data_IF_587463082064
#
_entry.id   IF_587463082064
#
_cell.length_a   1.000
_cell.length_b   1.000
_cell.length_c   1.000
_cell.angle_alpha   90.00
_cell.angle_beta   90.00
_cell.angle_gamma   90.00
#
_symmetry.space_group_name_H-M   'P 1'
#
loop_
_entity.id
_entity.type
_entity.pdbx_description
1 polymer ?
#
# COMPACT_ATOMS: atom_id res chain seq x y z
N UNK A 1 18.58 -1.06 45.13
CA UNK A 1 18.87 -2.03 43.78
C UNK A 1 17.67 -1.21 42.79
N UNK A 2 16.49 -0.63 43.39
CA UNK A 2 15.12 -0.36 42.77
C UNK A 2 15.86 1.12 41.96
N UNK A 3 16.28 2.13 42.80
CA UNK A 3 16.52 3.48 42.15
C UNK A 3 17.65 3.26 40.69
N UNK A 4 18.15 2.05 40.95
CA UNK A 4 19.49 1.67 39.53
C UNK A 4 18.61 1.41 38.40
N UNK A 5 17.80 0.61 38.85
CA UNK A 5 17.10 -0.10 37.62
C UNK A 5 16.08 1.18 37.20
N UNK A 6 15.72 2.26 37.36
CA UNK A 6 14.78 3.31 37.53
C UNK A 6 15.88 4.31 36.41
N UNK A 7 16.90 4.43 37.17
CA UNK A 7 17.61 5.58 35.96
C UNK A 7 18.48 4.90 34.85
N UNK A 8 18.83 3.50 34.76
CA UNK A 8 18.91 2.76 33.30
C UNK A 8 17.88 3.00 32.77
N UNK A 9 16.85 3.18 32.85
CA UNK A 9 15.67 3.01 32.40
C UNK A 9 15.22 4.25 31.53
N UNK A 10 15.41 5.29 32.51
CA UNK A 10 15.38 6.82 32.27
C UNK A 10 15.99 6.57 31.07
N UNK A 11 17.45 6.57 31.35
CA UNK A 11 19.04 6.56 30.42
C UNK A 11 18.53 6.56 28.90
N UNK A 12 17.87 4.66 28.84
CA UNK A 12 17.44 4.32 27.70
C UNK A 12 16.10 5.15 27.30
N UNK A 13 15.39 5.36 27.80
CA UNK A 13 14.23 5.81 27.33
C UNK A 13 14.68 7.44 26.64
N UNK A 14 15.32 8.09 27.24
CA UNK A 14 15.60 9.54 26.82
C UNK A 14 16.43 9.13 25.33
N UNK A 15 17.55 8.08 25.52
CA UNK A 15 18.11 7.90 24.25
C UNK A 15 17.35 7.54 22.95
N UNK A 16 16.21 6.85 23.41
CA UNK A 16 15.43 6.49 22.42
C UNK A 16 14.30 7.76 21.15
N UNK A 17 14.66 8.77 22.25
CA UNK A 17 13.88 10.11 21.76
C UNK A 17 14.20 10.46 19.80
N UNK A 18 15.74 10.10 20.14
CA UNK A 18 16.49 10.63 18.63
C UNK A 18 15.33 9.87 17.66
N UNK A 19 15.80 8.32 17.55
CA UNK A 19 15.17 7.42 16.83
C UNK A 19 13.99 7.59 16.36
N UNK A 20 13.06 7.79 17.84
CA UNK A 20 11.67 8.14 17.29
C UNK A 20 11.31 9.11 16.60
N UNK A 21 12.00 10.38 17.02
CA UNK A 21 11.65 11.26 15.85
C UNK A 21 11.76 10.92 14.22
N UNK A 22 13.27 10.47 14.02
CA UNK A 22 13.73 9.92 12.86
C UNK A 22 12.78 9.08 12.44
N UNK A 23 12.53 8.32 12.86
CA UNK A 23 10.87 7.10 12.25
C UNK A 23 9.87 8.19 12.00
N UNK A 24 9.57 9.10 12.80
CA UNK A 24 8.82 9.88 12.60
C UNK A 24 8.99 10.60 11.16
N UNK A 25 9.80 11.25 10.97
CA UNK A 25 10.00 12.33 9.77
C UNK A 25 9.90 11.00 8.74
N UNK A 26 10.60 10.47 8.38
CA UNK A 26 11.00 9.01 7.86
C UNK A 26 9.80 8.32 7.38
N UNK A 27 8.75 8.25 8.41
CA UNK A 27 7.22 7.62 8.28
C UNK A 27 6.48 8.46 7.35
N UNK A 28 6.50 9.88 7.89
CA UNK A 28 5.53 10.79 7.11
C UNK A 28 6.34 11.35 5.51
N UNK A 29 7.43 11.26 5.50
CA UNK A 29 8.34 11.49 4.31
C UNK A 29 7.37 10.39 2.95
N UNK A 30 7.55 8.84 3.89
CA UNK A 30 6.87 8.00 2.89
C UNK A 30 5.42 7.82 3.18
N UNK A 31 4.65 8.00 3.87
CA UNK A 31 3.11 8.46 3.88
C UNK A 31 3.02 9.48 2.64
N UNK A 32 3.53 10.44 3.03
CA UNK A 32 3.78 11.59 1.75
C UNK A 32 3.83 10.67 0.43
N UNK A 33 4.77 10.42 0.01
CA UNK A 33 5.07 9.37 -1.10
C UNK A 33 4.28 8.58 -1.96
N UNK A 34 3.52 7.60 -0.66
CA UNK A 34 2.68 6.47 -0.74
C UNK A 34 1.42 7.21 -1.12
N UNK A 35 1.39 7.78 -1.09
CA UNK A 35 -0.22 8.62 -1.19
C UNK A 35 0.01 9.58 -2.15
N UNK A 36 0.66 9.97 -2.54
CA UNK A 36 1.14 11.15 -4.41
C UNK A 36 0.66 9.69 -5.14
N UNK A 37 1.69 8.76 -4.80
CA UNK A 37 1.76 7.37 -5.60
C UNK A 37 0.61 6.73 -5.87
N UNK A 38 -0.03 6.78 -4.68
CA UNK A 38 -1.96 6.07 -4.91
C UNK A 38 -2.45 6.96 -5.30
N UNK A 39 -2.63 8.66 -5.74
CA UNK A 39 -3.11 9.23 -6.52
C UNK A 39 -3.14 9.32 -7.77
N UNK A 40 -1.63 9.36 -8.09
CA UNK A 40 -1.86 8.84 -9.36
C UNK A 40 -2.30 7.95 -9.89
N UNK A 41 -1.79 6.65 -9.37
CA UNK A 41 -2.04 5.40 -9.79
C UNK A 41 -4.09 6.23 -10.21
N UNK A 42 -4.33 6.18 -9.22
CA UNK A 42 -6.06 6.57 -8.97
C UNK A 42 -6.38 7.48 -10.09
N UNK A 43 -5.63 8.87 -10.54
CA UNK A 43 -5.33 9.41 -11.94
C UNK A 43 -5.68 8.73 -13.34
N UNK A 44 -4.83 8.07 -12.64
CA UNK A 44 -3.96 7.12 -14.42
C UNK A 44 -5.55 6.32 -14.72
N UNK A 45 -5.78 5.31 -13.79
CA UNK A 45 -7.08 4.70 -13.70
C UNK A 45 -8.59 5.64 -14.12
N UNK A 46 -8.62 6.21 -13.75
CA UNK A 46 -10.15 7.29 -14.04
C UNK A 46 -9.70 7.70 -15.63
N UNK A 47 -8.55 7.84 -16.29
CA UNK A 47 -8.45 8.20 -17.66
C UNK A 47 -8.86 7.02 -18.35
N UNK A 48 -8.42 6.05 -17.87
CA UNK A 48 -8.66 4.46 -18.88
C UNK A 48 -9.58 3.70 -18.64
N UNK A 49 -10.88 4.54 -17.47
CA UNK A 49 -11.77 3.94 -16.99
C UNK A 49 -12.95 3.48 -18.74
N UNK A 50 -12.81 4.13 -19.09
CA UNK A 50 -13.32 3.46 -20.97
C UNK A 50 -12.71 2.44 -21.41
N UNK A 51 -11.78 2.69 -21.90
CA UNK A 51 -10.99 1.31 -22.52
C UNK A 51 -10.90 0.02 -21.53
N UNK A 52 -11.00 0.20 -20.09
CA UNK A 52 -11.64 -1.40 -19.16
C UNK A 52 -12.29 -1.73 -19.56
N UNK A 53 -13.60 -0.55 -19.83
CA UNK A 53 -15.14 -1.10 -20.16
C UNK A 53 -15.23 -1.73 -21.33
N UNK A 54 -14.78 -1.22 -22.36
CA UNK A 54 -14.33 -1.53 -23.61
C UNK A 54 -14.02 -3.36 -23.55
N UNK A 55 -12.81 -3.41 -22.81
CA UNK A 55 -11.94 -4.78 -22.48
C UNK A 55 -13.50 -5.79 -21.79
N UNK A 56 -13.70 -5.52 -21.23
CA UNK A 56 -14.72 -5.71 -20.04
C UNK A 56 -15.68 -6.40 -20.85
N UNK A 57 -16.17 -5.58 -22.19
CA UNK A 57 -17.66 -5.83 -22.86
C UNK A 57 -17.10 -6.76 -23.94
N UNK A 58 -15.79 -6.62 -24.30
CA UNK A 58 -15.72 -7.91 -25.89
C UNK A 58 -15.17 -8.88 -24.79
N UNK A 59 -14.69 -9.19 -23.30
CA UNK A 59 -14.13 -10.15 -22.70
C UNK A 59 -15.85 -10.95 -22.09
N UNK A 60 -17.42 -10.03 -22.36
CA UNK A 60 -18.17 -10.69 -21.88
C UNK A 60 -18.71 -11.12 -23.10
N UNK A 61 -18.95 -10.80 -24.47
CA UNK A 61 -19.22 -11.43 -25.63
C UNK A 61 -18.67 -12.15 -26.25
N UNK A 62 -17.10 -13.01 -25.43
CA UNK A 62 -16.69 -13.87 -25.70
C UNK A 62 -15.83 -13.55 -27.06
N UNK A 63 -15.96 -12.36 -27.59
CA UNK A 63 -14.62 -11.81 -28.54
C UNK A 63 -12.99 -11.31 -27.87
N UNK A 64 -12.48 -12.53 -28.00
CA UNK A 64 -11.05 -12.72 -27.30
C UNK A 64 -10.19 -11.74 -28.40
N UNK A 65 -10.45 -11.73 -29.27
CA UNK A 65 -9.40 -11.11 -30.45
C UNK A 65 -9.50 -9.35 -30.41
N UNK A 66 -10.80 -9.06 -30.29
CA UNK A 66 -11.03 -7.84 -29.82
C UNK A 66 -10.79 -7.31 -28.48
N UNK A 67 -10.93 -8.04 -28.07
CA UNK A 67 -10.47 -7.76 -26.67
C UNK A 67 -8.94 -7.41 -26.65
N UNK A 68 -7.90 -8.65 -26.89
CA UNK A 68 -6.25 -8.37 -27.04
C UNK A 68 -6.11 -7.32 -28.17
N UNK A 69 -6.72 -6.58 -29.19
CA UNK A 69 -6.52 -5.87 -30.04
C UNK A 69 -6.75 -4.49 -29.09
N UNK A 70 -7.76 -4.10 -28.74
CA UNK A 70 -7.99 -2.95 -27.79
C UNK A 70 -7.12 -2.95 -26.80
N UNK A 71 -6.32 -3.90 -26.11
CA UNK A 71 -5.45 -4.26 -25.39
C UNK A 71 -3.87 -4.04 -26.14
N UNK A 72 -3.40 -4.29 -26.71
CA UNK A 72 -1.76 -4.35 -27.44
C UNK A 72 -2.15 -2.94 -27.95
N UNK A 73 -3.12 -2.27 -28.64
CA UNK A 73 -3.42 -0.82 -29.10
C UNK A 73 -3.41 0.50 -27.83
N UNK A 74 -3.33 -0.02 -27.05
CA UNK A 74 -3.32 0.83 -25.69
C UNK A 74 -1.97 1.14 -25.42
N UNK A 75 -1.79 2.59 -25.69
CA UNK A 75 -0.48 2.94 -25.01
C UNK A 75 -0.23 3.52 -23.80
N UNK A 76 1.09 2.38 -23.23
CA UNK A 76 1.26 2.31 -21.58
C UNK A 76 0.31 1.45 -20.96
N UNK A 77 -0.41 0.49 -21.55
CA UNK A 77 -0.72 -0.75 -20.81
C UNK A 77 0.08 -1.67 -20.01
N UNK A 78 1.42 -1.33 -20.27
CA UNK A 78 1.95 -2.25 -19.09
C UNK A 78 2.43 -1.17 -17.85
N UNK A 79 2.36 -0.14 -17.56
CA UNK A 79 1.93 0.91 -16.62
C UNK A 79 0.61 1.03 -15.99
N UNK A 80 -0.04 0.04 -16.07
CA UNK A 80 -1.47 -0.18 -15.53
C UNK A 80 -1.34 -1.72 -14.71
N UNK A 81 -1.27 -2.12 -13.91
CA UNK A 81 -1.09 -3.63 -12.98
C UNK A 81 -2.08 -4.72 -13.91
N UNK A 82 -3.31 -4.08 -14.10
CA UNK A 82 -4.42 -4.70 -14.38
C UNK A 82 -4.05 -5.45 -16.14
N UNK A 83 -3.95 -4.08 -16.72
CA UNK A 83 -3.74 -4.86 -18.38
C UNK A 83 -2.32 -5.31 -18.54
N UNK A 84 -1.67 -5.04 -17.54
CA UNK A 84 -0.21 -6.16 -18.03
C UNK A 84 -0.23 -6.74 -17.39
N UNK A 85 -1.25 -7.60 -16.49
CA UNK A 85 -1.54 -9.19 -16.25
C UNK A 85 -2.36 -9.49 -17.39
N UNK A 86 -3.39 -8.68 -17.98
CA UNK A 86 -4.09 -8.97 -19.13
C UNK A 86 -2.89 -9.25 -20.16
N UNK A 87 -2.48 -8.78 -20.74
CA UNK A 87 -1.22 -8.93 -21.23
C UNK A 87 -0.56 -10.41 -21.21
N UNK A 88 -0.22 -10.03 -20.26
CA UNK A 88 0.42 -11.29 -19.82
C UNK A 88 0.08 -12.87 -19.74
N UNK A 89 -1.86 -12.71 -19.81
CA UNK A 89 -2.88 -13.63 -19.89
C UNK A 89 -2.79 -13.78 -20.63
N UNK A 90 -2.79 -13.19 -22.32
CA UNK A 90 -3.26 -13.25 -23.45
C UNK A 90 -2.02 -13.91 -24.34
N UNK A 91 -0.77 -13.44 -23.79
CA UNK A 91 0.46 -13.97 -24.10
C UNK A 91 0.58 -15.48 -23.57
N UNK A 92 0.21 -15.85 -22.50
CA UNK A 92 0.37 -17.07 -22.30
C UNK A 92 -1.14 -18.52 -22.00
N UNK A 93 -1.74 -17.68 -23.25
CA UNK A 93 -2.93 -18.33 -23.81
C UNK A 93 -2.89 -19.76 -24.55
N UNK A 94 -2.01 -20.68 -24.15
CA UNK A 94 -1.81 -21.45 -24.72
C UNK A 94 -1.66 -22.72 -23.94
N UNK A 95 -1.21 -22.19 -22.70
CA UNK A 95 -0.75 -23.28 -21.41
C UNK A 95 -1.16 -22.79 -20.07
N UNK A 96 -2.37 -23.90 -19.72
CA UNK A 96 -2.92 -23.52 -18.22
C UNK A 96 -1.85 -23.07 -17.41
N UNK A 97 -0.91 -23.65 -16.95
CA UNK A 97 -0.34 -23.39 -16.25
C UNK A 97 0.19 -21.93 -15.69
N UNK A 98 0.87 -21.53 -17.31
CA UNK A 98 1.16 -20.31 -17.27
C UNK A 98 0.30 -19.19 -17.15
N UNK A 99 -0.82 -19.35 -17.05
CA UNK A 99 -2.12 -18.38 -17.06
C UNK A 99 -2.53 -18.20 -15.05
N UNK A 100 -2.31 -19.50 -14.94
CA UNK A 100 -2.52 -19.27 -13.37
C UNK A 100 -1.80 -19.18 -12.73
N UNK A 101 -0.36 -19.08 -13.42
CA UNK A 101 1.11 -18.95 -12.82
C UNK A 101 1.17 -16.67 -12.96
N UNK A 102 0.63 -16.40 -14.05
CA UNK A 102 0.25 -14.86 -14.01
C UNK A 102 -0.51 -14.43 -13.24
N UNK A 103 -1.58 -15.35 -12.65
CA UNK A 103 -2.74 -14.54 -11.73
C UNK A 103 -2.67 -14.95 -10.50
N UNK A 104 -1.23 -15.56 -9.90
CA UNK A 104 -0.66 -16.15 -8.83
C UNK A 104 0.02 -14.77 -8.67
N UNK A 105 1.12 -14.73 -9.70
CA UNK A 105 2.29 -13.28 -9.66
C UNK A 105 1.79 -11.79 -9.26
N UNK A 106 0.57 -11.96 -10.30
CA UNK A 106 -0.26 -10.66 -10.21
C UNK A 106 -0.64 -10.44 -8.34
N UNK A 107 -1.16 -11.31 -7.64
CA UNK A 107 -1.83 -11.30 -6.21
C UNK A 107 -0.90 -11.35 -5.69
N UNK A 108 0.23 -12.21 -5.35
CA UNK A 108 1.64 -11.75 -4.57
C UNK A 108 2.05 -10.10 -4.70
N UNK A 109 2.17 -9.89 -6.11
CA UNK A 109 2.62 -8.48 -5.81
C UNK A 109 1.76 -7.24 -5.66
N UNK A 110 0.17 -7.38 -5.64
CA UNK A 110 -0.82 -6.75 -4.87
C UNK A 110 -0.53 -7.10 -3.41
N UNK A 111 -0.14 -8.14 -2.58
CA UNK A 111 -0.62 -8.14 -1.43
C UNK A 111 1.03 -7.70 -0.85
N UNK A 112 1.89 -7.43 -1.46
CA UNK A 112 3.53 -6.53 -0.88
C UNK A 112 3.29 -5.44 -0.87
N UNK A 113 2.66 -5.03 -2.33
CA UNK A 113 2.31 -3.21 -2.18
C UNK A 113 1.09 -2.99 -0.94
N UNK A 114 0.83 -3.81 -0.61
CA UNK A 114 -0.11 -3.72 0.83
C UNK A 114 0.23 -3.43 2.05
N UNK A 115 1.28 -4.50 1.77
CA UNK A 115 2.07 -4.65 3.44
C UNK A 115 2.69 -3.51 3.99
N UNK A 116 3.84 -2.98 3.40
CA UNK A 116 4.03 -1.77 3.85
C UNK A 116 3.14 -0.26 4.23
N UNK A 117 2.15 -0.44 3.50
CA UNK A 117 1.29 0.69 4.05
C UNK A 117 0.40 0.44 5.17
N UNK A 118 0.54 -0.88 5.85
CA UNK A 118 -0.49 -1.88 7.38
C UNK A 118 1.41 -1.35 8.24
N UNK A 119 2.32 -1.47 7.81
CA UNK A 119 3.51 -1.10 8.84
C UNK A 119 3.13 0.48 9.26
N UNK A 120 3.25 1.16 8.31
CA UNK A 120 2.82 2.66 8.66
C UNK A 120 1.43 2.93 9.26
N UNK A 121 0.34 2.54 9.34
CA UNK A 121 -0.99 2.93 9.91
C UNK A 121 -0.37 2.26 11.05
N UNK A 122 0.52 1.71 11.48
CA UNK A 122 0.94 0.65 13.02
C UNK A 122 1.26 1.29 14.03
N UNK A 123 2.76 1.77 13.29
CA UNK A 123 4.06 2.57 13.69
C UNK A 123 3.90 3.90 13.62
N UNK A 124 2.74 4.31 12.81
CA UNK A 124 2.44 5.77 13.08
C UNK A 124 2.24 6.12 14.73
N UNK A 125 0.94 6.04 14.94
CA UNK A 125 0.24 5.87 16.57
C UNK A 125 1.54 5.58 17.86
N UNK A 126 2.15 4.13 17.24
CA UNK A 126 2.83 3.64 18.30
C UNK A 126 3.96 5.05 18.75
N UNK A 127 5.18 5.27 17.35
CA UNK A 127 5.75 6.16 17.44
C UNK A 127 5.58 7.17 18.05
N UNK A 128 3.92 8.08 17.90
CA UNK A 128 3.59 9.03 18.47
C UNK A 128 3.26 9.11 20.02
N UNK A 129 2.80 8.07 20.06
CA UNK A 129 2.65 7.92 21.56
C UNK A 129 4.56 7.29 22.34
N UNK A 130 4.89 7.07 21.51
CA UNK A 130 6.17 7.22 22.40
C UNK A 130 7.27 8.18 22.39
N UNK A 131 7.08 9.19 21.39
CA UNK A 131 7.39 10.34 21.33
C UNK A 131 6.70 11.87 22.27
N UNK A 132 5.50 10.87 22.83
CA UNK A 132 4.37 11.99 23.96
C UNK A 132 5.53 11.43 25.59
N UNK A 133 5.49 10.29 25.94
CA UNK A 133 6.09 9.17 27.35
C UNK A 133 7.19 10.18 27.35
N UNK A 134 8.08 9.79 26.23
CA UNK A 134 9.20 10.25 26.49
C UNK A 134 9.75 11.80 27.01
N UNK A 135 9.48 12.75 26.12
CA UNK A 135 9.46 14.24 27.00
C UNK A 135 8.75 14.36 28.37
N UNK A 136 7.56 13.49 28.61
CA UNK A 136 6.99 14.10 29.91
C UNK A 136 7.82 13.47 30.60
N UNK A 137 8.87 12.78 30.80
CA UNK A 137 9.47 12.26 32.51
C UNK A 137 10.60 13.53 32.67
N UNK A 138 11.51 14.36 31.61
CA UNK A 138 11.76 15.89 31.76
C UNK A 138 11.20 17.16 32.36
N UNK A 139 9.86 16.76 31.57
CA UNK A 139 8.81 18.08 32.10
C UNK A 139 8.63 18.16 33.38
N UNK A 140 8.16 16.99 33.95
CA UNK A 140 7.86 16.40 35.11
C UNK A 140 8.74 16.96 36.29
N UNK A 141 9.98 16.46 35.84
CA UNK A 141 11.34 16.91 36.37
C UNK A 141 11.48 18.84 36.80
N UNK A 142 11.47 19.59 35.35
CA UNK A 142 10.99 20.61 35.00
C UNK A 142 10.20 21.58 36.54
N UNK A 143 8.77 20.61 36.50
CA UNK A 143 7.68 21.22 37.05
C UNK A 143 8.11 20.96 38.66
N UNK A 144 8.53 20.04 38.80
CA UNK A 144 9.37 19.98 40.68
C UNK A 144 10.31 21.06 41.05
N UNK A 145 11.31 21.37 40.14
CA UNK A 145 12.33 22.73 40.38
C UNK A 145 11.81 23.78 39.65
N UNK A 146 10.08 23.85 39.53
CA UNK A 146 9.89 25.20 39.15
C UNK A 146 10.24 25.91 37.58
N UNK A 147 10.92 25.06 37.11
CA UNK A 147 11.21 25.41 35.31
C UNK A 147 10.29 25.22 34.58
N UNK A 148 9.54 26.10 34.72
CA UNK A 148 8.25 26.31 33.21
C UNK A 148 8.68 26.46 31.79
N UNK A 149 10.02 26.70 31.79
CA UNK A 149 10.60 26.52 30.36
C UNK A 149 10.74 25.43 29.73
N UNK A 150 11.63 24.36 30.72
CA UNK A 150 12.06 23.15 30.19
C UNK A 150 10.68 22.36 30.57
N UNK A 151 9.39 22.55 30.97
CA UNK A 151 8.05 21.93 31.28
C UNK A 151 7.62 22.39 29.32
N UNK A 152 7.39 23.73 29.42
CA UNK A 152 6.75 23.61 27.71
C UNK A 152 7.91 23.33 26.49
N UNK A 153 8.93 23.38 27.12
CA UNK A 153 9.59 23.10 25.69
C UNK A 153 9.35 21.43 25.54
N UNK A 154 9.27 20.00 26.37
CA UNK A 154 8.96 19.33 26.41
C UNK A 154 7.77 18.61 25.90
N UNK A 155 6.59 19.89 26.75
CA UNK A 155 4.90 19.42 26.56
C UNK A 155 4.81 19.43 24.51
N UNK A 156 5.86 20.58 24.47
CA UNK A 156 5.37 21.27 22.86
C UNK A 156 5.95 20.19 21.97
N UNK A 157 7.01 18.96 22.57
CA UNK A 157 8.06 18.01 21.80
C UNK A 157 6.71 17.09 21.46
N UNK A 158 6.45 16.52 22.95
CA UNK A 158 5.28 15.58 23.18
C UNK A 158 4.23 15.70 21.79
N UNK A 159 3.29 16.87 22.00
CA UNK A 159 1.96 17.07 21.09
C UNK A 159 2.54 16.78 19.74
N UNK A 160 3.32 17.81 19.01
CA UNK A 160 3.80 17.53 17.94
C UNK A 160 4.03 16.18 17.64
N UNK A 161 4.77 15.70 18.65
CA UNK A 161 5.27 13.80 17.86
C UNK A 161 4.07 13.08 17.50
N UNK A 162 2.55 13.40 18.76
CA UNK A 162 1.42 13.13 18.41
C UNK A 162 0.97 13.42 17.37
N UNK A 163 0.71 14.30 16.85
CA UNK A 163 0.17 15.19 16.03
C UNK A 163 0.45 14.29 14.38
N UNK A 164 2.10 14.77 14.45
CA UNK A 164 2.48 13.60 12.96
C UNK A 164 2.56 12.55 13.14
N UNK A 165 2.78 11.75 14.41
CA UNK A 165 2.17 10.14 14.53
C UNK A 165 0.70 9.88 13.75
N UNK A 166 0.02 10.47 14.05
CA UNK A 166 -1.60 10.12 13.92
C UNK A 166 -1.66 10.87 12.26
N UNK A 167 -0.91 11.99 11.62
CA UNK A 167 -1.26 12.14 10.31
C UNK A 167 -0.50 11.40 9.31
N UNK A 168 0.55 10.61 10.21
CA UNK A 168 1.21 9.49 9.22
C UNK A 168 0.24 7.92 9.11
N UNK A 169 -0.22 8.17 10.27
CA UNK A 169 -1.27 6.62 10.25
C UNK A 169 -2.68 6.91 8.92
N UNK A 170 -3.23 8.23 9.37
CA UNK A 170 -4.24 8.51 8.42
C UNK A 170 -3.67 8.64 7.16
N UNK A 171 -2.63 9.15 6.97
CA UNK A 171 -1.98 9.42 5.59
C UNK A 171 -1.66 7.79 4.96
N UNK A 172 -1.64 6.76 5.57
CA UNK A 172 -1.12 5.31 4.95
C UNK A 172 -2.56 4.91 5.14
N UNK A 173 -3.77 4.79 6.55
CA UNK A 173 -4.92 4.23 6.24
C UNK A 173 -5.41 4.46 4.85
N UNK A 174 -5.59 5.89 4.50
CA UNK A 174 -6.19 6.35 3.42
C UNK A 174 -5.47 5.83 2.03
N UNK A 175 -4.59 5.85 1.91
CA UNK A 175 -3.93 5.29 0.62
C UNK A 175 -4.20 3.19 1.00
N UNK A 176 -3.88 2.76 1.77
CA UNK A 176 -4.11 1.08 1.77
C UNK A 176 -5.65 1.07 1.77
N UNK A 177 -6.40 1.95 2.10
CA UNK A 177 -8.32 1.90 1.76
C UNK A 177 -8.48 2.28 0.17
N UNK A 178 -7.07 3.17 -0.36
CA UNK A 178 -8.03 2.90 -1.95
C UNK A 178 -7.11 1.79 -2.78
N UNK A 179 -5.87 1.63 -2.43
CA UNK A 179 -4.81 0.30 -3.13
C UNK A 179 -5.33 -0.97 -2.61
N UNK A 180 -6.44 -0.99 -1.60
CA UNK A 180 -7.52 -2.49 -1.30
C UNK A 180 -8.62 -2.47 -2.49
N UNK A 181 -9.23 -1.35 -2.80
CA UNK A 181 -10.10 -1.53 -3.50
C UNK A 181 -9.77 -1.49 -4.95
N UNK A 182 -8.97 -0.93 -5.47
CA UNK A 182 -8.34 -1.12 -6.49
C UNK A 182 -8.05 -2.46 -6.99
N UNK A 183 -7.08 -3.18 -6.34
CA UNK A 183 -6.61 -4.72 -5.95
C UNK A 183 -7.80 -5.35 -6.40
N UNK A 184 -8.80 -5.21 -5.71
CA UNK A 184 -10.10 -5.93 -5.76
C UNK A 184 -10.58 -5.70 -7.38
N UNK A 185 -10.92 -5.04 -7.61
CA UNK A 185 -11.40 -4.54 -9.21
C UNK A 185 -10.39 -4.94 -10.25
N UNK A 186 -8.93 -4.53 -9.99
CA UNK A 186 -8.07 -5.53 -11.01
C UNK A 186 -8.22 -6.91 -10.91
N UNK A 187 -8.38 -7.79 -9.53
CA UNK A 187 -8.63 -9.10 -9.45
C UNK A 187 -9.62 -9.75 -9.61
N UNK A 188 -10.95 -8.92 -10.09
CA UNK A 188 -12.49 -9.80 -10.70
C UNK A 188 -12.16 -9.30 -12.00
N UNK A 189 -11.19 -8.07 -12.97
CA UNK A 189 -11.13 -8.68 -14.22
C UNK A 189 -10.12 -9.43 -15.05
N UNK A 190 -9.09 -9.33 -14.31
CA UNK A 190 -8.10 -10.40 -14.40
C UNK A 190 -8.52 -11.95 -14.41
N UNK A 191 -9.18 -12.19 -13.18
CA UNK A 191 -9.85 -14.06 -12.62
C UNK A 191 -10.92 -13.66 -13.79
N UNK A 192 -11.43 -13.19 -14.23
CA UNK A 192 -12.75 -13.07 -15.58
C UNK A 192 -11.81 -13.47 -16.59
N UNK A 193 -11.01 -12.35 -16.82
CA UNK A 193 -10.32 -13.11 -18.50
C UNK A 193 -9.68 -13.75 -18.17
N UNK A 194 -9.15 -14.36 -17.41
CA UNK A 194 -8.26 -15.96 -16.87
C UNK A 194 -9.06 -16.88 -17.17
N UNK A 195 -10.66 -16.71 -16.61
CA UNK A 195 -11.64 -17.98 -16.91
C UNK A 195 -11.89 -17.90 -19.17
N UNK A 196 -12.27 -16.91 -19.31
CA UNK A 196 -12.69 -16.92 -20.79
C UNK A 196 -11.57 -16.95 -21.65
N UNK A 197 -10.26 -16.97 -21.20
CA UNK A 197 -9.16 -17.71 -21.81
C UNK A 197 -9.19 -18.81 -21.84
N UNK A 198 -9.23 -19.60 -20.59
CA UNK A 198 -9.09 -20.99 -20.14
C UNK A 198 -10.51 -22.18 -20.93
N UNK A 199 -11.13 -21.50 -20.77
CA UNK A 199 -12.29 -21.71 -22.04
C UNK A 199 -12.27 -21.77 -23.46
N UNK A 200 -11.70 -20.99 -23.76
CA UNK A 200 -11.11 -21.23 -25.25
C UNK A 200 -10.31 -21.82 -25.73
N UNK A 201 -9.33 -21.83 -24.77
CA UNK A 201 -7.94 -22.75 -25.06
C UNK A 201 -8.69 -24.71 -24.76
N UNK A 202 -9.56 -25.10 -23.68
CA UNK A 202 -10.34 -26.05 -23.54
C UNK A 202 -10.98 -26.40 -24.67
N UNK A 203 -11.80 -25.64 -25.61
CA UNK A 203 -12.35 -25.33 -26.60
C UNK A 203 -11.88 -25.97 -27.62
N UNK A 204 -10.34 -25.74 -27.95
CA UNK A 204 -9.65 -25.51 -28.94
C UNK A 204 -8.93 -27.40 -28.87
N UNK A 205 -8.76 -27.14 -27.49
CA UNK A 205 -8.04 -28.77 -26.97
C UNK A 205 -8.88 -29.82 -27.69
N UNK A 206 -10.14 -29.63 -26.82
CA UNK A 206 -11.17 -30.56 -27.53
C UNK A 206 -11.72 -31.14 -29.02
N UNK A 207 -10.91 -29.97 -30.12
CA UNK A 207 -11.25 -29.98 -31.68
C UNK A 207 -10.29 -30.47 -32.08
N UNK A 208 -9.08 -30.23 -31.88
CA UNK A 208 -7.77 -31.06 -31.90
C UNK A 208 -7.47 -32.19 -31.72
N UNK A 209 -8.43 -32.73 -30.62
CA UNK A 209 -8.42 -34.36 -30.12
C UNK A 209 -9.49 -35.29 -31.12
N UNK A 210 -10.72 -34.44 -32.04
CA UNK A 210 -11.49 -35.44 -32.93
C UNK A 210 -10.93 -35.39 -34.45
#
# INVERSE_FOLDING_TARGET
MTNNLASLFFIISDSLLWPVMLGLTAGLALAIWRCGATAREAFERFRRRKLRAQILDALRRRNLSQAEELLRGAPGASGDSALATLLELFDANDDVALVENALATARNHNAERSTSLRVLMKLGPAFGLMGTLIPLGPALVGLASGDLETLAHNLMIAFSTTVVGLTVSSLAFLAATFRKRFATRDAILTTFAASRILDAVEARNAEARR
#
